data_IF_577356113235
#
_entry.id   IF_577356113235
#
_cell.length_a   1.000
_cell.length_b   1.000
_cell.length_c   1.000
_cell.angle_alpha   90.00
_cell.angle_beta   90.00
_cell.angle_gamma   90.00
#
_symmetry.space_group_name_H-M   'P 1'
#
loop_
_entity.id
_entity.type
_entity.pdbx_description
1 polymer ?
#
# COMPACT_ATOMS: atom_id res chain seq x y z
N UNK A 1 18.44 9.94 -11.53
CA UNK A 1 18.35 8.51 -12.11
C UNK A 1 17.07 8.06 -12.64
N UNK A 2 16.73 7.63 -13.65
CA UNK A 2 15.61 7.28 -14.28
C UNK A 2 15.48 5.42 -12.87
N UNK A 3 14.17 5.62 -12.54
CA UNK A 3 13.92 4.50 -11.78
C UNK A 3 13.62 3.46 -12.69
N UNK A 4 13.67 2.25 -12.36
CA UNK A 4 13.32 1.27 -13.88
C UNK A 4 12.52 0.23 -12.44
N UNK A 5 11.38 -0.53 -12.81
CA UNK A 5 10.64 -1.21 -12.47
C UNK A 5 10.62 -2.64 -13.29
N UNK A 6 10.35 -3.78 -12.75
CA UNK A 6 10.37 -4.96 -13.29
C UNK A 6 9.29 -5.64 -12.82
N UNK A 7 8.12 -6.52 -13.68
CA UNK A 7 7.09 -7.23 -13.54
C UNK A 7 7.36 -8.51 -14.53
N UNK A 8 6.19 -9.55 -13.73
CA UNK A 8 6.18 -10.43 -14.16
C UNK A 8 4.93 -10.64 -15.46
N UNK A 9 5.15 -11.82 -16.85
CA UNK A 9 4.32 -11.24 -17.42
C UNK A 9 2.68 -12.60 -16.73
N UNK A 10 2.72 -12.97 -16.05
CA UNK A 10 1.80 -13.58 -15.46
C UNK A 10 0.72 -12.52 -14.35
N UNK A 11 1.34 -11.81 -14.35
CA UNK A 11 0.79 -10.60 -13.38
C UNK A 11 0.01 -8.89 -14.39
N UNK A 12 0.47 -9.40 -15.70
CA UNK A 12 -0.21 -8.70 -16.38
C UNK A 12 -1.69 -9.43 -16.42
N UNK A 13 -2.92 -8.34 -17.05
CA UNK A 13 -3.78 -8.72 -17.55
C UNK A 13 -3.74 -8.91 -19.41
N UNK A 14 -4.90 -10.02 -19.57
CA UNK A 14 -4.50 -9.83 -21.11
C UNK A 14 -4.95 -8.62 -22.17
N UNK A 15 -6.23 -7.83 -21.00
CA UNK A 15 -6.39 -6.90 -21.61
C UNK A 15 -5.49 -5.47 -20.63
N UNK A 16 -4.50 -4.97 -21.37
CA UNK A 16 -4.03 -3.70 -20.76
C UNK A 16 -4.54 -2.01 -21.38
N UNK A 17 -5.62 -2.26 -22.10
CA UNK A 17 -6.53 -0.62 -22.47
C UNK A 17 -6.74 -0.41 -21.42
N UNK A 18 -6.32 1.02 -20.92
CA UNK A 18 -6.68 1.69 -19.83
C UNK A 18 -5.96 1.47 -18.08
N UNK A 19 -6.95 1.20 -16.82
CA UNK A 19 -6.29 1.52 -16.08
C UNK A 19 -6.14 0.18 -15.07
N UNK A 20 -5.53 -0.48 -14.58
CA UNK A 20 -5.21 -2.16 -14.33
C UNK A 20 -4.00 -1.97 -12.89
N UNK A 21 -4.47 -2.42 -11.98
CA UNK A 21 -3.84 -2.84 -10.53
C UNK A 21 -2.63 -4.06 -11.30
N UNK A 22 -1.55 -3.26 -10.77
CA UNK A 22 -0.35 -3.94 -11.15
C UNK A 22 0.92 -4.20 -10.11
N UNK A 23 1.34 -5.70 -9.78
CA UNK A 23 2.64 -5.58 -8.86
C UNK A 23 3.81 -5.45 -9.86
N UNK A 24 4.47 -4.56 -8.83
CA UNK A 24 5.65 -4.33 -9.65
C UNK A 24 6.95 -4.36 -8.68
N UNK A 25 7.76 -4.53 -9.39
CA UNK A 25 9.57 -4.83 -8.15
C UNK A 25 9.86 -3.65 -8.70
N UNK A 26 10.64 -3.03 -7.66
CA UNK A 26 11.74 -1.94 -7.88
C UNK A 26 12.90 -2.42 -8.06
N UNK A 27 13.89 -2.20 -9.45
CA UNK A 27 14.78 -2.65 -9.35
C UNK A 27 16.04 -1.80 -8.54
N UNK A 28 16.09 -0.79 -8.03
CA UNK A 28 16.80 -0.46 -6.97
C UNK A 28 16.46 -1.00 -5.84
N UNK A 29 15.62 -0.69 -5.05
CA UNK A 29 15.14 -1.22 -3.86
C UNK A 29 14.53 -2.62 -3.80
N UNK A 30 14.64 -2.81 -4.63
CA UNK A 30 14.23 -4.23 -4.61
C UNK A 30 12.25 -4.51 -3.99
N UNK A 31 12.16 -3.43 -4.18
CA UNK A 31 10.77 -3.51 -3.30
C UNK A 31 9.58 -3.82 -3.87
N UNK A 32 9.08 -5.01 -3.62
CA UNK A 32 7.77 -5.57 -4.14
C UNK A 32 6.16 -4.57 -4.02
N UNK A 33 5.51 -4.10 -4.42
CA UNK A 33 4.70 -3.68 -4.53
C UNK A 33 3.24 -3.37 -5.67
N UNK A 34 2.05 -3.42 -5.24
CA UNK A 34 0.80 -3.26 -6.27
C UNK A 34 0.26 -1.75 -6.20
N UNK A 35 -0.03 -1.53 -7.52
CA UNK A 35 -0.39 0.11 -7.61
C UNK A 35 -1.31 0.26 -8.80
N UNK A 36 -1.91 1.04 -8.94
CA UNK A 36 -2.82 1.35 -10.23
C UNK A 36 -2.02 2.06 -10.87
N UNK A 37 -1.99 1.67 -12.32
CA UNK A 37 -1.21 2.39 -13.36
C UNK A 37 -2.02 1.72 -14.47
N UNK A 38 -1.45 2.71 -15.79
CA UNK A 38 -1.40 2.26 -16.80
C UNK A 38 -0.34 1.93 -17.79
N UNK A 39 0.01 1.21 -18.51
CA UNK A 39 0.91 0.14 -18.77
C UNK A 39 0.82 0.56 -20.63
N UNK A 40 1.87 0.57 -21.37
CA UNK A 40 2.23 0.48 -22.68
C UNK A 40 3.39 0.28 -23.39
N UNK A 41 3.50 -0.24 -24.94
CA UNK A 41 4.56 -0.32 -25.04
C UNK A 41 5.43 0.92 -25.42
N UNK A 42 4.08 2.02 -25.84
CA UNK A 42 5.06 3.39 -26.23
C UNK A 42 4.75 4.08 -25.20
N UNK A 43 5.50 4.66 -24.67
CA UNK A 43 6.01 5.46 -23.86
C UNK A 43 4.86 6.80 -24.17
N UNK A 44 4.67 7.50 -25.58
CA UNK A 44 3.91 8.39 -25.78
C UNK A 44 2.12 7.95 -25.75
N UNK A 45 2.42 7.20 -25.21
CA UNK A 45 0.56 6.68 -24.78
C UNK A 45 0.27 6.61 -23.51
N UNK A 46 1.72 7.31 -22.80
CA UNK A 46 1.57 7.32 -21.30
C UNK A 46 1.75 9.17 -20.75
N UNK A 47 1.29 9.41 -19.55
CA UNK A 47 1.75 10.71 -19.30
C UNK A 47 2.85 10.73 -18.38
N UNK A 48 2.99 10.12 -17.66
CA UNK A 48 4.42 10.14 -16.96
C UNK A 48 5.24 8.42 -17.53
N UNK A 49 6.01 8.32 -18.46
CA UNK A 49 5.96 7.34 -19.09
C UNK A 49 7.29 6.55 -18.22
N UNK A 50 7.50 6.12 -16.85
CA UNK A 50 9.04 5.33 -16.55
C UNK A 50 9.03 3.67 -17.32
N UNK A 51 10.12 3.51 -17.27
CA UNK A 51 10.59 2.29 -18.28
C UNK A 51 9.88 0.98 -16.97
N UNK A 52 9.36 -0.04 -17.55
CA UNK A 52 9.04 -1.32 -16.89
C UNK A 52 9.61 -2.38 -18.14
N UNK A 53 10.18 -3.30 -17.77
CA UNK A 53 10.66 -4.22 -17.74
C UNK A 53 9.70 -5.91 -17.56
N UNK A 54 9.24 -6.44 -18.37
CA UNK A 54 8.48 -7.49 -18.26
C UNK A 54 9.03 -8.91 -18.55
N UNK A 55 8.95 -9.90 -17.55
CA UNK A 55 9.58 -11.22 -17.54
C UNK A 55 8.76 -12.05 -18.13
N UNK A 56 9.33 -12.90 -19.27
CA UNK A 56 8.52 -13.56 -19.62
C UNK A 56 8.26 -14.96 -18.78
N UNK A 57 7.86 -15.77 -17.75
CA UNK A 57 7.99 -16.59 -17.03
C UNK A 57 9.13 -17.04 -16.35
N UNK A 58 9.14 -17.94 -15.65
CA UNK A 58 10.09 -18.17 -14.67
C UNK A 58 11.74 -19.25 -15.43
N UNK A 59 11.22 -19.33 -16.60
CA UNK A 59 12.15 -19.87 -17.37
C UNK A 59 12.80 -20.07 -18.82
N UNK A 60 11.63 -18.80 -18.71
CA UNK A 60 12.07 -18.35 -20.73
C UNK A 60 13.30 -16.92 -20.32
N UNK A 61 14.24 -16.75 -20.38
CA UNK A 61 15.27 -15.68 -20.37
C UNK A 61 14.64 -14.45 -21.62
N UNK A 62 13.76 -14.71 -21.62
CA UNK A 62 12.71 -12.96 -22.59
C UNK A 62 12.18 -11.94 -21.73
N UNK A 63 12.85 -10.98 -21.94
CA UNK A 63 12.26 -10.13 -21.31
C UNK A 63 12.26 -9.05 -22.38
N UNK A 64 11.11 -8.09 -22.01
CA UNK A 64 10.47 -7.32 -23.21
C UNK A 64 10.19 -5.80 -22.35
N UNK A 65 10.94 -4.80 -22.92
CA UNK A 65 10.53 -3.02 -22.35
C UNK A 65 9.54 -2.71 -22.56
N UNK A 66 9.19 -2.64 -21.69
CA UNK A 66 7.47 -1.76 -21.35
C UNK A 66 7.41 -0.65 -20.95
N UNK A 67 6.28 0.35 -20.61
CA UNK A 67 6.70 1.75 -19.81
C UNK A 67 5.68 1.43 -19.01
N UNK A 68 5.54 2.00 -18.05
CA UNK A 68 3.92 2.07 -16.52
C UNK A 68 4.17 3.97 -16.52
N UNK A 69 2.88 4.38 -15.82
CA UNK A 69 2.28 5.75 -15.45
C UNK A 69 1.60 5.18 -14.03
N UNK A 70 2.13 5.73 -13.28
CA UNK A 70 1.49 5.12 -11.81
C UNK A 70 0.54 6.20 -12.18
N UNK A 71 -0.68 6.14 -11.69
CA UNK A 71 -1.67 6.38 -11.25
C UNK A 71 -1.90 6.75 -9.58
N UNK A 72 -1.00 7.76 -9.28
CA UNK A 72 -0.77 8.56 -8.02
C UNK A 72 -2.21 9.00 -8.08
N UNK A 73 -2.87 8.46 -6.89
CA UNK A 73 -4.03 9.12 -5.86
C UNK A 73 -3.61 10.38 -5.34
N UNK A 74 -3.72 11.21 -6.31
CA UNK A 74 -3.55 12.94 -5.53
C UNK A 74 -4.27 12.95 -4.24
N UNK A 75 -3.59 12.83 -2.95
CA UNK A 75 -4.13 13.11 -1.95
C UNK A 75 -3.87 14.43 -1.38
N UNK A 76 -4.49 15.24 -2.60
CA UNK A 76 -4.36 16.72 -2.49
C UNK A 76 -5.69 17.23 -2.55
N UNK A 77 -6.37 17.82 -1.77
CA UNK A 77 -7.26 19.28 -1.60
C UNK A 77 -8.44 17.81 -0.74
N UNK A 78 -8.32 17.46 0.09
CA UNK A 78 -9.40 17.71 0.90
C UNK A 78 -10.79 16.25 0.88
N UNK A 79 -10.74 15.67 0.57
CA UNK A 79 -11.44 13.92 0.42
C UNK A 79 -10.97 12.82 0.29
N UNK A 80 -10.77 12.60 1.96
CA UNK A 80 -10.28 11.05 2.06
C UNK A 80 -11.07 9.78 1.41
N UNK A 81 -10.90 9.24 0.33
CA UNK A 81 -11.35 8.21 0.15
C UNK A 81 -12.17 7.19 0.78
N UNK A 82 -13.17 6.99 1.15
CA UNK A 82 -14.12 6.58 2.51
C UNK A 82 -13.83 4.90 2.33
N UNK A 83 -14.56 4.50 0.83
CA UNK A 83 -14.60 3.30 0.20
C UNK A 83 -13.54 2.63 0.22
N UNK A 84 -12.27 3.13 -0.25
CA UNK A 84 -10.64 2.82 -0.09
C UNK A 84 -10.05 2.77 1.11
N UNK A 85 -10.59 3.06 2.36
CA UNK A 85 -10.01 3.36 3.55
C UNK A 85 -10.92 2.36 4.30
N UNK A 86 -12.11 1.74 4.22
CA UNK A 86 -12.91 0.75 4.42
C UNK A 86 -12.79 -0.81 4.07
N UNK A 87 -11.80 -0.98 2.77
CA UNK A 87 -11.34 -1.96 2.34
C UNK A 87 -9.68 -2.02 3.03
N UNK A 88 -9.02 -1.07 3.20
CA UNK A 88 -7.71 -1.51 4.09
C UNK A 88 -7.99 -1.57 5.31
N UNK A 89 -9.44 -1.12 6.44
CA UNK A 89 -9.35 -1.55 7.74
C UNK A 89 -9.86 -3.28 7.86
N UNK A 90 -10.70 -3.59 6.82
CA UNK A 90 -10.66 -5.10 6.46
C UNK A 90 -9.33 -6.30 6.15
N UNK A 91 -8.63 -5.25 5.31
CA UNK A 91 -7.39 -6.24 5.37
C UNK A 91 -6.22 -6.00 6.15
N UNK A 92 -5.93 -5.30 6.84
CA UNK A 92 -5.48 -4.53 8.11
C UNK A 92 -6.23 -5.73 9.36
N UNK A 93 -7.04 -5.95 9.16
CA UNK A 93 -7.90 -7.22 10.15
C UNK A 93 -6.75 -8.46 10.07
N UNK A 94 -6.65 -8.95 8.55
CA UNK A 94 -6.16 -10.06 8.50
C UNK A 94 -4.59 -10.11 7.79
N UNK A 95 -3.99 -9.50 7.90
CA UNK A 95 -2.70 -9.17 7.49
C UNK A 95 -1.28 -8.36 8.71
N UNK A 96 -0.88 -10.12 9.44
CA UNK A 96 0.43 -9.33 9.98
C UNK A 96 1.43 -10.36 9.39
N UNK A 97 2.36 -9.69 8.99
CA UNK A 97 3.80 -9.76 8.51
C UNK A 97 4.62 -8.81 7.75
N UNK A 98 4.99 -7.51 8.35
CA UNK A 98 5.61 -6.46 7.70
C UNK A 98 7.05 -6.67 7.53
N UNK A 99 7.40 -7.12 6.35
CA UNK A 99 8.98 -6.67 5.66
C UNK A 99 10.22 -7.06 6.24
N UNK A 100 10.93 -7.88 5.45
CA UNK A 100 12.15 -8.89 6.01
C UNK A 100 13.57 -8.41 5.95
N UNK A 101 14.03 -7.20 5.77
CA UNK A 101 15.34 -6.73 5.22
C UNK A 101 14.98 -5.53 5.71
N UNK A 102 14.60 -3.86 5.22
CA UNK A 102 14.18 -2.58 5.67
C UNK A 102 13.82 -2.94 7.35
N UNK A 103 13.11 -4.12 7.64
CA UNK A 103 12.54 -4.52 8.67
C UNK A 103 13.61 -4.76 10.13
N UNK A 104 14.72 -5.41 9.30
CA UNK A 104 15.49 -5.57 10.28
C UNK A 104 16.41 -4.43 11.02
N UNK A 105 16.87 -3.42 9.98
CA UNK A 105 17.56 -1.85 10.68
C UNK A 105 16.38 -1.68 11.35
N UNK A 106 15.33 -1.29 11.18
CA UNK A 106 14.49 -0.50 11.85
C UNK A 106 14.32 -1.16 13.20
N UNK A 107 13.82 -3.19 13.06
CA UNK A 107 13.76 -3.48 14.38
C UNK A 107 14.72 -3.76 14.84
N UNK A 108 16.02 -3.23 14.88
CA UNK A 108 17.33 -2.92 15.55
C UNK A 108 17.37 -1.51 16.54
N UNK A 109 16.71 -0.33 15.64
CA UNK A 109 16.20 0.67 16.35
C UNK A 109 15.28 0.46 16.81
N UNK A 110 14.05 0.78 16.61
CA UNK A 110 13.28 0.20 17.93
C UNK A 110 13.24 -0.71 19.23
N UNK A 111 13.87 -1.89 18.69
CA UNK A 111 14.74 -2.60 19.76
C UNK A 111 15.56 -1.81 20.86
N UNK A 112 16.42 -1.04 20.07
CA UNK A 112 17.30 -0.12 21.10
C UNK A 112 16.19 0.60 21.80
N UNK A 113 15.28 1.60 21.80
CA UNK A 113 14.08 2.34 22.06
C UNK A 113 13.75 1.40 22.89
N UNK A 114 13.40 0.61 22.95
CA UNK A 114 12.45 -0.38 24.37
C UNK A 114 13.92 -0.61 24.76
N UNK A 115 14.19 -0.87 24.99
CA UNK A 115 15.86 -1.15 25.92
C UNK A 115 16.16 -0.04 26.55
N UNK A 116 15.88 1.09 25.94
CA UNK A 116 16.09 2.34 26.91
C UNK A 116 15.40 2.84 27.14
N UNK A 117 13.91 1.92 27.09
CA UNK A 117 12.82 2.58 27.77
C UNK A 117 12.26 3.10 27.75
N UNK A 118 12.33 3.30 26.27
CA UNK A 118 11.51 4.79 25.78
C UNK A 118 10.06 4.11 25.28
N UNK A 119 9.96 3.01 25.04
CA UNK A 119 8.65 2.33 24.83
C UNK A 119 8.56 0.93 26.22
N UNK A 120 7.09 0.71 25.89
CA UNK A 120 7.01 -0.95 26.56
C UNK A 120 7.58 -1.96 25.55
N UNK A 121 6.78 -1.85 24.21
CA UNK A 121 7.29 -3.30 23.44
C UNK A 121 7.74 -2.57 22.38
N UNK A 122 8.13 -3.70 21.18
CA UNK A 122 8.43 -2.90 19.88
C UNK A 122 7.07 -2.90 19.62
N UNK A 123 5.96 -3.86 19.41
CA UNK A 123 4.49 -2.90 18.76
C UNK A 123 4.31 -1.85 19.27
N UNK A 124 4.47 -1.42 20.80
CA UNK A 124 4.07 -0.36 21.66
C UNK A 124 5.13 1.06 20.74
N UNK A 125 6.26 0.87 20.56
CA UNK A 125 7.08 1.66 19.27
C UNK A 125 6.87 1.86 18.18
N UNK A 126 6.45 1.29 17.70
CA UNK A 126 5.94 1.08 15.99
C UNK A 126 4.52 1.79 16.06
N UNK A 127 3.63 1.52 16.64
CA UNK A 127 2.23 2.24 17.07
C UNK A 127 2.58 3.78 17.01
N UNK A 128 2.88 3.94 18.18
CA UNK A 128 3.22 5.51 18.72
C UNK A 128 3.67 6.36 17.68
N UNK A 129 5.11 5.68 16.86
CA UNK A 129 6.31 6.46 15.99
C UNK A 129 5.10 6.32 14.77
N UNK A 130 4.14 5.33 14.07
CA UNK A 130 3.69 5.73 12.66
C UNK A 130 2.95 6.51 12.98
N UNK A 131 1.44 6.27 14.44
CA UNK A 131 0.49 6.88 14.82
C UNK A 131 0.53 8.62 14.60
N UNK A 132 2.39 8.94 15.65
CA UNK A 132 2.46 10.45 15.46
C UNK A 132 2.81 11.15 14.00
N UNK A 133 3.37 9.86 13.28
CA UNK A 133 3.67 10.29 12.33
C UNK A 133 2.46 10.79 10.91
N UNK A 134 1.60 9.73 10.82
CA UNK A 134 0.13 9.80 10.28
C UNK A 134 -0.46 11.45 11.21
N UNK A 135 -0.85 11.21 12.27
CA UNK A 135 -1.21 12.75 12.90
C UNK A 135 -0.67 13.58 12.43
N UNK A 136 0.35 14.16 12.26
CA UNK A 136 1.86 14.92 11.62
C UNK A 136 1.17 14.87 9.84
N UNK A 137 1.39 14.30 9.38
CA UNK A 137 1.63 14.35 7.77
C UNK A 137 0.02 14.17 7.28
N UNK A 138 -0.42 13.41 7.77
CA UNK A 138 -2.16 13.48 6.99
C UNK A 138 -2.98 13.60 8.21
N UNK A 139 -3.55 14.41 9.06
CA UNK A 139 -4.62 15.04 9.75
C UNK A 139 -5.64 14.50 9.49
N UNK A 140 -6.29 15.04 8.74
CA UNK A 140 -7.51 14.41 7.63
C UNK A 140 -7.84 13.57 7.84
N UNK A 141 -7.10 12.43 7.50
CA UNK A 141 -7.18 10.55 7.15
C UNK A 141 -7.39 10.64 8.82
N UNK A 142 -6.75 10.69 9.78
CA UNK A 142 -6.74 10.94 10.80
C UNK A 142 -8.29 10.67 11.54
N UNK A 143 -8.55 11.95 11.38
CA UNK A 143 -9.91 12.45 11.99
C UNK A 143 -11.15 11.61 10.89
N UNK A 144 -11.22 11.47 9.56
CA UNK A 144 -11.97 10.75 8.95
C UNK A 144 -12.10 9.39 9.90
N UNK A 145 -11.08 8.33 9.42
CA UNK A 145 -10.60 7.38 10.46
C UNK A 145 -11.19 7.04 11.52
N UNK A 146 -10.81 7.59 12.50
CA UNK A 146 -11.67 8.13 13.74
C UNK A 146 -13.73 7.74 13.32
N UNK A 147 -13.79 8.44 12.50
CA UNK A 147 -15.21 8.84 12.71
C UNK A 147 -15.73 7.70 11.70
N UNK A 148 -15.26 6.89 11.05
CA UNK A 148 -15.78 6.23 10.23
C UNK A 148 -15.63 4.97 11.07
N UNK A 149 -14.76 4.66 12.13
CA UNK A 149 -14.78 3.84 13.18
C UNK A 149 -15.79 3.96 14.12
N UNK A 150 -16.46 4.97 14.45
CA UNK A 150 -17.31 5.05 15.40
C UNK A 150 -18.36 4.76 14.48
N UNK A 151 -18.67 5.32 13.26
CA UNK A 151 -19.94 4.73 12.75
C UNK A 151 -20.08 3.38 12.63
N UNK A 152 -18.99 2.95 12.46
CA UNK A 152 -19.11 1.30 12.26
C UNK A 152 -19.43 0.28 13.41
N UNK A 153 -18.82 0.80 14.79
CA UNK A 153 -19.14 0.22 15.97
C UNK A 153 -20.34 0.67 16.22
N UNK A 154 -20.74 1.93 16.19
CA UNK A 154 -22.72 1.94 16.19
C UNK A 154 -23.32 1.32 15.53
N UNK A 155 -23.09 0.79 14.08
CA UNK A 155 -23.86 -0.12 13.43
C UNK A 155 -23.52 -1.09 13.74
N UNK A 156 -22.38 -2.09 14.32
CA UNK A 156 -22.47 -3.09 14.55
C UNK A 156 -22.94 -3.51 15.81
N UNK A 157 -23.55 -2.30 16.72
CA UNK A 157 -24.35 -2.53 18.19
C UNK A 157 -25.54 -2.55 17.96
N UNK A 158 -26.03 -1.42 17.10
CA UNK A 158 -27.48 -1.59 16.17
C UNK A 158 -27.97 -2.83 15.90
N UNK A 159 -26.71 -3.16 14.78
CA UNK A 159 -27.09 -4.82 14.29
C UNK A 159 -27.50 -6.02 15.75
N UNK A 160 -26.37 -5.83 16.43
CA UNK A 160 -26.66 -6.90 17.55
C UNK A 160 -28.19 -6.67 18.31
N UNK A 161 -28.35 -5.61 19.00
CA UNK A 161 -29.73 -5.30 19.51
C UNK A 161 -30.72 -5.26 18.40
N UNK A 162 -30.74 -5.16 16.81
CA UNK A 162 -31.72 -6.05 15.92
C UNK A 162 -31.52 -7.79 16.15
N UNK A 163 -30.86 -8.07 16.80
CA UNK A 163 -30.85 -9.50 16.45
C UNK A 163 -30.99 -10.39 17.82
N UNK A 164 -31.55 -9.61 18.95
CA UNK A 164 -31.85 -10.21 20.39
C UNK A 164 -33.07 -10.34 20.39
N UNK A 165 -34.11 -9.68 19.12
CA UNK A 165 -35.79 -9.45 19.31
C UNK A 165 -36.18 -10.66 18.43
N UNK A 166 -35.58 -11.98 18.27
CA UNK A 166 -36.02 -13.12 17.65
C UNK A 166 -36.33 -14.07 18.40
#
# INVERSE_FOLDING_TARGET
MARTYTTSEEYLPEDTDGEITLQVTDTESREIFRTRARVSRDPDDLSDAVPLTVVKGPHENTQEQWYIDFIETEIGEGHVDEELLRECLREARDGSDLMNARSEELRAMLQYLVRAGEYDSLSDAVRSLLSAQLSREYPELVEEYVDLRTALERESVAAAFRGEDR
#
